data_IF_938087487906
#
_entry.id   IF_938087487906
#
_cell.length_a   1.000
_cell.length_b   1.000
_cell.length_c   1.000
_cell.angle_alpha   90.00
_cell.angle_beta   90.00
_cell.angle_gamma   90.00
#
_symmetry.space_group_name_H-M   'P 1'
#
loop_
_entity.id
_entity.type
_entity.pdbx_description
1 polymer ?
#
# COMPACT_ATOMS: atom_id res chain seq x y z
N UNK A 1 -3.04 -19.56 -0.04
CA UNK A 1 -2.82 -19.88 1.42
C UNK A 1 -1.67 -18.90 1.91
N UNK A 2 -0.38 -18.28 1.37
CA UNK A 2 0.43 -17.41 2.17
C UNK A 2 -0.65 -16.31 2.55
N UNK A 3 -1.59 -15.71 1.80
CA UNK A 3 -1.75 -14.54 2.17
C UNK A 3 -2.85 -14.57 4.30
N UNK A 4 -3.25 -15.67 4.03
CA UNK A 4 -3.66 -16.05 5.26
C UNK A 4 -3.27 -15.54 6.49
N UNK A 5 -1.91 -15.61 6.88
CA UNK A 5 -0.94 -15.12 7.47
C UNK A 5 -0.96 -14.37 7.41
N UNK A 6 -1.11 -13.33 7.41
CA UNK A 6 -1.09 -12.00 7.34
C UNK A 6 -2.38 -11.48 7.98
N UNK A 7 -2.57 -10.21 8.36
CA UNK A 7 -3.21 -9.27 8.97
C UNK A 7 -3.33 -7.74 7.82
N UNK A 8 -2.10 -7.44 7.52
CA UNK A 8 -1.56 -6.51 6.27
C UNK A 8 -1.17 -7.31 5.40
N UNK A 9 -1.42 -7.15 3.88
CA UNK A 9 -0.28 -7.48 2.93
C UNK A 9 -0.60 -6.70 1.68
N UNK A 10 0.57 -6.57 1.23
CA UNK A 10 0.82 -5.58 -0.11
C UNK A 10 1.47 -6.55 -1.36
N UNK A 11 0.93 -6.19 -1.80
CA UNK A 11 0.83 -6.57 -3.57
C UNK A 11 1.52 -5.76 -4.65
N UNK A 12 2.46 -6.45 -5.28
CA UNK A 12 3.23 -5.20 -6.40
C UNK A 12 2.97 -6.17 -7.56
N UNK A 13 3.88 -6.35 -8.84
CA UNK A 13 3.35 -7.10 -10.17
C UNK A 13 2.13 -7.00 -10.35
N UNK A 14 1.34 -6.57 -10.00
CA UNK A 14 -0.36 -7.09 -11.22
C UNK A 14 -0.09 -6.32 -12.07
N UNK A 15 0.21 -6.73 -13.24
CA UNK A 15 0.01 -6.62 -14.78
C UNK A 15 -1.47 -7.43 -15.28
N UNK A 16 -2.58 -7.96 -14.69
CA UNK A 16 -3.61 -8.15 -14.99
C UNK A 16 -4.56 -6.86 -15.90
N UNK A 17 -4.21 -7.08 -17.73
CA UNK A 17 -5.31 -5.86 -17.95
C UNK A 17 -6.43 -6.41 -18.36
N UNK A 18 -6.77 -7.31 -17.92
CA UNK A 18 -8.30 -7.88 -17.47
C UNK A 18 -9.19 -6.97 -16.43
N UNK A 19 -8.16 -6.74 -15.13
CA UNK A 19 -8.33 -7.08 -14.02
C UNK A 19 -9.84 -7.61 -12.62
N UNK A 20 -9.47 -8.95 -13.55
CA UNK A 20 -10.09 -9.59 -12.94
C UNK A 20 -9.08 -10.54 -11.61
N UNK A 21 -8.09 -10.72 -11.79
CA UNK A 21 -7.20 -11.46 -10.77
C UNK A 21 -7.54 -11.03 -9.41
N UNK A 22 -7.05 -9.92 -9.33
CA UNK A 22 -7.18 -8.83 -7.80
C UNK A 22 -8.35 -9.14 -7.19
N UNK A 23 -9.36 -9.01 -7.99
CA UNK A 23 -11.17 -9.08 -7.27
C UNK A 23 -11.42 -10.70 -7.02
N UNK A 24 -10.88 -11.75 -8.56
CA UNK A 24 -10.81 -12.93 -8.39
C UNK A 24 -10.33 -13.49 -6.53
N UNK A 25 -8.87 -13.07 -6.55
CA UNK A 25 -7.96 -13.39 -5.16
C UNK A 25 -8.88 -12.62 -3.70
N UNK A 26 -9.63 -12.10 -4.15
CA UNK A 26 -10.45 -10.97 -2.92
C UNK A 26 -11.52 -12.20 -2.72
N UNK A 27 -11.96 -12.54 -3.64
CA UNK A 27 -12.93 -13.62 -3.22
C UNK A 27 -12.92 -14.32 -2.41
N UNK A 28 -11.72 -14.90 -3.26
CA UNK A 28 -11.65 -16.78 -2.55
C UNK A 28 -10.73 -16.50 -1.20
N UNK A 29 -10.22 -15.30 -1.03
CA UNK A 29 -9.71 -14.98 0.73
C UNK A 29 -10.68 -14.93 1.27
N UNK A 30 -11.53 -14.16 0.99
CA UNK A 30 -13.06 -13.70 2.05
C UNK A 30 -13.97 -15.20 2.01
N UNK A 31 -13.84 -15.60 1.16
CA UNK A 31 -14.53 -17.12 1.15
C UNK A 31 -14.17 -17.98 2.15
N UNK A 32 -13.18 -17.75 2.27
CA UNK A 32 -11.69 -18.40 3.37
C UNK A 32 -11.87 -18.15 4.64
N UNK A 33 -11.94 -16.77 4.78
CA UNK A 33 -11.71 -15.93 6.39
C UNK A 33 -12.97 -15.01 6.54
N UNK A 34 -14.42 -16.15 6.68
CA UNK A 34 -15.73 -14.90 6.68
C UNK A 34 -15.90 -14.34 7.91
N UNK A 35 -15.11 -14.87 8.88
CA UNK A 35 -15.56 -13.99 10.67
C UNK A 35 -14.37 -12.46 10.55
N UNK A 36 -12.86 -13.11 9.72
CA UNK A 36 -12.47 -12.22 9.51
C UNK A 36 -11.94 -11.36 8.29
N UNK A 37 -12.72 -11.30 7.25
CA UNK A 37 -12.44 -11.04 6.01
C UNK A 37 -11.76 -9.86 5.51
N UNK A 38 -10.95 -9.83 4.69
CA UNK A 38 -10.04 -8.84 3.91
C UNK A 38 -10.82 -7.79 3.26
N UNK A 39 -10.80 -6.19 3.68
CA UNK A 39 -10.24 -5.33 2.75
C UNK A 39 -9.65 -5.81 1.79
N UNK A 40 -9.82 -4.69 0.43
CA UNK A 40 -8.47 -4.62 -1.17
C UNK A 40 -8.71 -3.46 -1.04
N UNK A 41 -7.97 -2.27 -1.34
CA UNK A 41 -7.53 -1.08 -2.09
C UNK A 41 -6.59 -1.53 -3.29
N UNK A 42 -7.42 -1.23 -4.93
CA UNK A 42 -6.05 -1.84 -5.74
C UNK A 42 -5.71 -0.09 -6.18
N UNK A 43 -4.14 -0.09 -6.41
CA UNK A 43 -3.92 1.05 -7.20
C UNK A 43 -4.33 1.72 -9.11
N UNK A 44 -4.11 2.54 -9.19
CA UNK A 44 -4.40 3.04 -10.80
C UNK A 44 -3.02 1.89 -11.38
N UNK A 45 -2.88 1.43 -12.81
CA UNK A 45 -1.62 0.77 -13.27
C UNK A 45 -0.62 2.25 -13.72
N UNK A 46 0.55 1.57 -13.33
CA UNK A 46 1.83 2.70 -12.96
C UNK A 46 2.94 1.81 -14.28
N UNK A 47 4.00 2.25 -14.13
CA UNK A 47 5.32 2.22 -15.20
C UNK A 47 4.83 2.97 -16.67
N UNK A 48 6.40 3.14 -17.38
CA UNK A 48 6.62 3.65 -18.47
C UNK A 48 6.18 3.09 -19.61
N UNK A 49 6.11 1.71 -19.57
CA UNK A 49 5.94 0.62 -20.40
C UNK A 49 4.82 0.63 -20.53
N UNK A 50 3.62 -0.21 -22.03
CA UNK A 50 2.76 -0.40 -22.09
C UNK A 50 2.28 -1.57 -20.74
N UNK A 51 2.93 -2.51 -20.90
CA UNK A 51 2.54 -3.34 -19.54
C UNK A 51 2.54 -2.45 -18.23
N UNK A 52 1.42 -1.87 -17.65
CA UNK A 52 1.71 -1.59 -16.59
C UNK A 52 1.20 -2.42 -15.93
N UNK A 53 1.58 -1.95 -13.81
CA UNK A 53 1.62 -2.79 -12.54
C UNK A 53 0.92 -2.36 -12.13
N UNK A 54 -0.07 -2.91 -11.10
CA UNK A 54 -0.72 -2.31 -9.61
C UNK A 54 -0.04 -2.44 -8.53
N UNK A 55 -0.89 -1.93 -7.66
CA UNK A 55 -0.44 -2.67 -5.98
C UNK A 55 -2.04 -2.61 -5.55
N UNK A 56 -1.94 -3.58 -4.27
CA UNK A 56 -2.50 -3.89 -3.26
C UNK A 56 -2.65 -3.55 -1.97
N UNK A 57 -3.32 -3.45 -1.42
CA UNK A 57 -3.51 -3.72 -0.05
C UNK A 57 -4.36 -4.02 0.82
N UNK A 58 -4.31 -5.58 1.21
CA UNK A 58 -5.02 -6.26 1.85
C UNK A 58 -4.99 -6.24 3.26
N UNK A 59 -6.20 -5.79 3.71
CA UNK A 59 -6.08 -5.62 5.21
C UNK A 59 -6.93 -6.18 6.18
N UNK A 60 -6.98 -7.19 7.13
CA UNK A 60 -8.04 -7.31 8.12
C UNK A 60 -8.59 -6.60 9.21
N UNK A 61 -9.48 -5.78 9.02
CA UNK A 61 -9.29 -4.23 10.27
C UNK A 61 -10.04 -5.11 11.59
N UNK A 62 -11.19 -5.65 11.73
CA UNK A 62 -11.39 -6.36 12.63
C UNK A 62 -10.45 -7.85 13.57
N UNK A 63 -9.63 -7.73 12.24
CA UNK A 63 -8.25 -8.85 13.26
C UNK A 63 -7.21 -7.86 14.08
N UNK A 64 -6.97 -7.04 13.25
CA UNK A 64 -5.75 -6.65 13.67
C UNK A 64 -5.73 -5.03 14.76
N UNK A 65 -7.13 -4.71 14.30
CA UNK A 65 -7.53 -3.00 14.48
C UNK A 65 -6.70 -2.04 13.79
N UNK A 66 -6.21 -2.27 12.89
CA UNK A 66 -5.50 -1.45 11.87
C UNK A 66 -6.72 -1.20 10.68
N UNK A 67 -6.79 0.40 10.47
CA UNK A 67 -7.78 0.43 9.14
C UNK A 67 -7.09 1.68 8.20
N UNK A 68 -6.98 1.24 6.96
CA UNK A 68 -6.64 2.08 5.95
C UNK A 68 -7.64 3.39 5.49
N UNK A 69 -7.07 4.30 5.69
CA UNK A 69 -7.67 5.60 5.77
C UNK A 69 -7.43 6.44 4.93
N UNK A 70 -6.63 6.35 4.09
CA UNK A 70 -5.92 7.12 3.17
C UNK A 70 -5.10 6.40 2.05
N UNK A 71 -5.24 6.53 1.05
CA UNK A 71 -4.15 5.93 -0.40
C UNK A 71 -4.04 6.49 -1.34
N UNK A 72 -3.11 6.74 -2.10
CA UNK A 72 -3.01 7.41 -3.13
C UNK A 72 -1.49 7.11 -3.88
N UNK A 73 -1.71 7.18 -5.66
CA UNK A 73 -0.24 7.26 -5.89
C UNK A 73 0.51 8.25 -6.20
N UNK A 74 1.84 8.17 -5.73
CA UNK A 74 2.67 9.27 -5.40
C UNK A 74 2.84 10.22 -7.03
N UNK A 75 2.72 11.41 -6.74
CA UNK A 75 2.59 12.64 -8.35
C UNK A 75 3.83 12.50 -8.70
N UNK A 76 4.66 11.58 -9.40
CA UNK A 76 6.06 12.04 -9.77
C UNK A 76 6.23 13.31 -11.18
N UNK A 77 6.10 14.17 -10.48
CA UNK A 77 6.03 15.37 -11.86
C UNK A 77 7.45 15.30 -12.46
N UNK A 78 8.51 15.29 -11.75
CA UNK A 78 9.46 15.06 -11.85
C UNK A 78 10.78 13.67 -12.53
N UNK A 79 9.69 12.84 -12.97
CA UNK A 79 9.63 11.58 -13.32
C UNK A 79 10.83 10.33 -13.03
N UNK A 80 10.81 10.33 -11.38
CA UNK A 80 11.43 10.02 -10.98
C UNK A 80 11.77 8.30 -11.07
N UNK A 81 10.12 7.58 -10.96
CA UNK A 81 10.48 6.50 -10.91
C UNK A 81 9.58 5.85 -12.00
N UNK A 82 10.08 4.45 -12.35
CA UNK A 82 9.30 3.91 -13.19
C UNK A 82 8.23 3.74 -13.11
N UNK A 83 8.12 3.36 -11.64
CA UNK A 83 6.47 3.03 -10.71
C UNK A 83 6.25 3.95 -10.02
N UNK A 84 5.48 4.82 -9.60
CA UNK A 84 5.38 5.48 -8.56
C UNK A 84 4.78 5.14 -7.52
N UNK A 85 5.26 5.76 -6.02
CA UNK A 85 4.90 4.54 -5.26
C UNK A 85 3.47 4.78 -4.64
N UNK A 86 2.68 3.65 -4.49
CA UNK A 86 1.22 3.64 -3.52
C UNK A 86 1.51 3.90 -2.46
N UNK A 87 1.26 5.04 -1.75
CA UNK A 87 1.26 5.44 -0.12
C UNK A 87 -0.36 4.77 0.53
N UNK A 88 0.01 4.36 1.58
CA UNK A 88 -1.58 4.19 2.43
C UNK A 88 -1.01 4.89 3.96
N UNK A 89 -1.98 5.74 3.96
CA UNK A 89 -2.19 5.88 5.70
C UNK A 89 -3.06 4.68 6.39
N UNK A 90 -2.20 4.28 7.37
CA UNK A 90 -3.48 3.38 8.44
C UNK A 90 -3.40 3.70 9.74
N UNK A 91 -4.54 3.65 9.98
CA UNK A 91 -4.85 4.48 11.66
C UNK A 91 -4.97 2.96 12.24
N UNK A 92 -4.35 2.98 13.65
CA UNK A 92 -4.66 1.88 14.75
C UNK A 92 -5.38 2.21 15.37
N UNK A 93 -6.39 1.38 15.39
CA UNK A 93 -7.84 1.28 16.42
C UNK A 93 -8.13 0.47 17.39
N UNK A 94 -7.60 -0.58 17.53
CA UNK A 94 -7.49 -1.46 18.84
C UNK A 94 -6.20 -1.12 20.02
N UNK A 95 -6.78 -0.73 21.28
CA UNK A 95 -5.96 -0.29 22.20
C UNK A 95 -5.25 -1.82 23.04
N UNK A 96 -5.91 -2.81 22.39
CA UNK A 96 -5.30 -4.54 23.47
C UNK A 96 -4.06 -4.04 23.27
N UNK A 97 -3.06 -3.67 23.80
CA UNK A 97 -1.24 -3.91 23.49
C UNK A 97 -0.56 -2.98 23.06
N UNK A 98 -0.27 -1.87 24.47
CA UNK A 98 1.15 -1.01 24.40
C UNK A 98 1.92 -0.42 23.09
N UNK A 99 0.81 -0.39 21.80
CA UNK A 99 1.23 0.57 20.99
C UNK A 99 0.88 1.91 21.29
N UNK A 100 1.91 3.06 21.52
CA UNK A 100 1.69 3.87 21.48
C UNK A 100 1.74 5.32 19.73
N UNK A 101 1.85 3.79 18.81
CA UNK A 101 1.47 4.45 17.55
C UNK A 101 -0.14 4.48 17.18
N UNK A 102 -0.76 5.90 16.71
CA UNK A 102 -1.69 6.27 16.48
C UNK A 102 -2.12 6.14 14.96
N UNK A 103 -0.58 6.46 13.83
CA UNK A 103 -0.91 6.39 12.82
C UNK A 103 0.60 5.61 12.22
N UNK A 104 0.60 4.92 10.90
CA UNK A 104 2.22 4.63 10.17
C UNK A 104 1.38 4.57 8.95
N UNK A 105 2.32 4.62 8.36
CA UNK A 105 2.67 4.99 6.68
C UNK A 105 3.26 4.28 5.89
N UNK A 106 2.29 3.37 4.92
CA UNK A 106 2.98 2.24 4.18
C UNK A 106 3.55 2.66 2.55
N UNK A 107 4.81 3.64 2.37
CA UNK A 107 4.86 3.83 0.78
C UNK A 107 5.68 2.32 0.45
N UNK A 108 4.89 1.81 -0.61
CA UNK A 108 5.02 0.67 -1.18
C UNK A 108 5.63 1.35 -2.75
N UNK A 109 7.14 0.79 -3.20
CA UNK A 109 7.69 1.01 -4.17
C UNK A 109 8.55 -0.81 -4.85
N UNK A 110 8.12 -0.62 -5.73
CA UNK A 110 8.73 -1.52 -6.68
C UNK A 110 9.92 -0.92 -7.49
N UNK A 111 10.98 -1.13 -7.61
CA UNK A 111 12.39 -0.52 -7.68
C UNK A 111 13.04 -1.31 -9.58
N UNK A 112 12.96 -0.17 -10.18
CA UNK A 112 13.51 -1.07 -11.87
C UNK A 112 14.76 -1.28 -11.39
N UNK A 113 15.41 -2.47 -11.56
CA UNK A 113 16.54 -2.89 -11.21
C UNK A 113 17.53 -2.42 -11.86
N UNK A 114 17.36 -1.54 -13.08
CA UNK A 114 18.73 -0.59 -13.58
C UNK A 114 18.81 0.38 -12.86
N UNK A 115 17.63 1.07 -12.54
CA UNK A 115 17.55 2.86 -11.96
C UNK A 115 17.67 2.50 -10.01
N UNK A 116 17.27 1.33 -10.02
CA UNK A 116 17.01 0.67 -8.39
C UNK A 116 17.73 1.85 -7.27
N UNK A 117 18.95 2.20 -7.58
CA UNK A 117 20.10 2.82 -6.96
C UNK A 117 19.55 4.44 -6.51
N UNK A 118 19.09 4.77 -7.45
CA UNK A 118 18.57 6.51 -7.80
C UNK A 118 17.33 6.56 -7.68
N UNK A 119 16.44 5.69 -7.78
CA UNK A 119 14.80 5.37 -7.23
C UNK A 119 14.91 5.48 -5.79
N UNK A 120 15.59 4.50 -5.61
CA UNK A 120 15.19 4.29 -3.92
C UNK A 120 16.11 5.81 -3.11
N UNK A 121 17.31 6.37 -3.68
CA UNK A 121 17.56 7.71 -3.19
C UNK A 121 16.10 8.33 -3.51
N UNK A 122 15.99 8.84 -4.50
CA UNK A 122 15.00 9.38 -4.75
C UNK A 122 13.52 9.43 -3.49
N UNK A 123 13.40 8.03 -3.17
CA UNK A 123 12.14 7.65 -1.85
C UNK A 123 11.96 8.84 -0.75
N UNK A 124 13.13 9.56 -0.62
CA UNK A 124 13.26 10.79 0.18
C UNK A 124 12.65 11.87 -0.11
N UNK A 125 12.39 12.30 -1.09
CA UNK A 125 11.32 13.57 -1.82
C UNK A 125 10.14 12.49 -1.58
N UNK A 126 9.72 11.54 -1.86
CA UNK A 126 8.38 10.99 -1.71
C UNK A 126 8.08 11.47 0.09
N UNK A 127 8.87 10.80 0.89
CA UNK A 127 8.68 11.22 2.03
C UNK A 127 9.34 12.53 2.71
N UNK A 128 9.73 13.53 2.54
CA UNK A 128 9.17 15.14 2.32
C UNK A 128 8.27 15.39 2.00
N UNK A 129 7.32 15.35 0.95
CA UNK A 129 6.03 15.54 0.73
C UNK A 129 5.17 14.90 1.40
N UNK A 130 5.06 13.91 2.05
CA UNK A 130 4.08 13.28 2.29
C UNK A 130 3.73 14.02 3.70
N UNK A 131 5.13 14.19 4.46
CA UNK A 131 5.20 14.90 5.71
C UNK A 131 5.33 16.45 5.71
N UNK A 132 5.31 17.18 4.38
CA UNK A 132 4.61 18.45 4.26
C UNK A 132 3.35 18.62 4.05
N UNK A 133 2.90 17.75 3.30
CA UNK A 133 1.28 17.75 2.95
C UNK A 133 -0.04 17.12 4.35
N UNK A 134 1.00 16.23 5.06
CA UNK A 134 0.66 15.22 6.02
C UNK A 134 1.11 15.88 7.58
N UNK A 135 1.50 16.65 8.01
CA UNK A 135 2.09 17.70 9.33
C UNK A 135 1.20 16.85 10.41
N UNK A 136 -0.39 16.72 10.45
CA UNK A 136 -1.14 16.17 11.56
C UNK A 136 -0.95 15.02 12.02
N UNK A 137 -0.41 13.90 11.01
CA UNK A 137 0.20 12.74 11.53
C UNK A 137 1.50 12.88 12.27
N UNK A 138 2.01 13.82 12.66
CA UNK A 138 3.23 13.84 13.19
C UNK A 138 3.41 15.07 14.10
N UNK A 139 2.23 15.39 14.34
CA UNK A 139 1.93 16.84 15.24
C UNK A 139 1.97 16.30 16.69
N UNK A 140 1.23 14.88 16.87
CA UNK A 140 0.80 14.15 18.37
C UNK A 140 1.71 13.18 18.51
N UNK A 141 3.07 13.00 17.90
CA UNK A 141 3.74 12.16 18.91
C UNK A 141 4.62 13.24 19.66
#
# INVERSE_FOLDING_TARGET
>A
EILNDFDLAIIQEITDVTMQAPYTLHEVLNRKSRLKPYSMVLSAGVGRSTSKEQYIFFNRESASGVKLINSYLYQDTEDRFERPPFIGTFQVTKKQGISGVKYFIIINVHLRPTSAYQEFLDIRYVIEDFILKNAKYFSET
#
